data_IF_755024094823
#
_entry.id   IF_755024094823
#
_cell.length_a   1.000
_cell.length_b   1.000
_cell.length_c   1.000
_cell.angle_alpha   90.00
_cell.angle_beta   90.00
_cell.angle_gamma   90.00
#
_symmetry.space_group_name_H-M   'P 1'
#
loop_
_entity.id
_entity.type
_entity.pdbx_description
1 polymer ?
#
# COMPACT_ATOMS: atom_id res chain seq x y z
N UNK A 1 22.08 32.91 0.02
CA UNK A 1 22.59 31.83 -1.49
C UNK A 1 22.77 30.30 -0.61
N UNK A 2 22.47 29.29 -1.54
CA UNK A 2 22.08 27.87 -1.25
C UNK A 2 23.99 27.45 -1.43
N UNK A 3 24.77 26.40 -0.44
CA UNK A 3 25.38 26.05 -0.96
C UNK A 3 25.37 24.42 -1.25
N UNK A 4 25.53 24.21 -2.12
CA UNK A 4 25.72 22.23 -2.04
C UNK A 4 27.12 21.49 -2.05
N UNK A 5 27.11 20.61 -1.34
CA UNK A 5 28.68 20.14 -2.10
C UNK A 5 28.92 19.62 -3.00
N UNK A 6 30.33 20.07 -3.45
CA UNK A 6 31.01 19.47 -4.77
C UNK A 6 30.56 17.64 -5.29
N UNK A 7 31.04 17.29 -6.55
CA UNK A 7 29.88 15.83 -6.14
C UNK A 7 31.57 14.80 -6.35
N UNK A 8 32.59 15.90 -6.56
CA UNK A 8 34.63 15.20 -6.61
C UNK A 8 34.53 15.44 -5.46
N UNK A 9 35.21 16.84 -5.32
CA UNK A 9 36.06 16.76 -3.98
C UNK A 9 34.89 17.40 -2.30
N UNK A 10 34.02 17.62 -1.93
CA UNK A 10 32.78 17.35 -1.08
C UNK A 10 32.81 19.20 -0.55
N UNK A 11 33.31 19.82 -1.46
CA UNK A 11 33.76 21.37 -0.94
C UNK A 11 32.33 21.94 -1.04
N UNK A 12 31.85 23.29 -0.17
CA UNK A 12 30.54 23.75 -0.76
C UNK A 12 30.66 24.75 -1.20
N UNK A 13 30.10 24.58 -2.44
CA UNK A 13 30.03 25.79 -3.78
C UNK A 13 28.77 25.93 -3.87
N UNK A 14 28.50 27.53 -4.47
CA UNK A 14 27.46 27.63 -4.82
C UNK A 14 26.03 27.03 -5.75
N UNK A 15 25.44 26.64 -6.05
CA UNK A 15 24.54 26.16 -6.68
C UNK A 15 24.27 26.68 -8.22
N UNK A 16 24.97 27.77 -8.16
CA UNK A 16 25.04 28.24 -9.53
C UNK A 16 26.35 27.39 -10.82
N UNK A 17 27.35 27.16 -9.71
CA UNK A 17 28.86 26.98 -9.86
C UNK A 17 28.70 26.28 -11.14
N UNK A 18 29.31 26.65 -12.22
CA UNK A 18 29.48 26.17 -13.72
C UNK A 18 30.56 25.04 -13.51
N UNK A 19 32.13 25.47 -11.93
CA UNK A 19 32.59 24.47 -12.46
C UNK A 19 33.08 24.52 -10.61
N UNK A 20 33.80 23.07 -10.08
CA UNK A 20 34.45 23.58 -8.85
C UNK A 20 35.26 24.57 -8.66
N UNK A 21 35.73 25.14 -7.57
CA UNK A 21 36.77 26.12 -7.65
C UNK A 21 37.64 25.21 -6.90
N UNK A 22 37.74 24.22 -5.98
CA UNK A 22 38.60 23.34 -5.57
C UNK A 22 38.94 22.49 -6.37
N UNK A 23 38.30 21.98 -7.30
CA UNK A 23 38.83 20.48 -8.13
C UNK A 23 38.87 20.85 -9.12
N UNK A 24 38.46 21.42 -10.26
CA UNK A 24 38.25 21.68 -11.29
C UNK A 24 36.99 20.96 -12.07
N UNK A 25 35.74 20.30 -10.99
CA UNK A 25 34.97 19.56 -11.62
C UNK A 25 34.05 20.48 -12.13
N UNK A 26 33.60 19.79 -13.99
CA UNK A 26 32.64 20.62 -14.32
C UNK A 26 31.39 20.18 -13.74
N UNK A 27 30.18 21.29 -14.07
CA UNK A 27 29.16 20.61 -13.26
C UNK A 27 29.10 20.25 -12.16
N UNK A 28 29.89 20.99 -11.03
CA UNK A 28 29.72 20.25 -9.75
C UNK A 28 29.03 19.63 -8.59
N UNK A 29 27.57 20.26 -9.38
CA UNK A 29 26.48 19.47 -8.45
C UNK A 29 25.54 18.78 -9.81
N UNK A 30 25.59 17.16 -8.91
CA UNK A 30 24.34 16.64 -9.74
C UNK A 30 23.46 17.16 -9.51
N UNK A 31 22.45 17.45 -10.13
CA UNK A 31 20.84 17.40 -10.14
C UNK A 31 20.60 15.82 -9.97
N UNK A 32 20.56 15.19 -9.01
CA UNK A 32 19.91 13.65 -8.53
C UNK A 32 18.43 14.15 -9.23
N UNK A 33 18.15 13.38 -10.69
CA UNK A 33 16.95 12.50 -10.80
C UNK A 33 16.77 11.90 -10.26
N UNK A 34 16.14 12.12 -9.25
CA UNK A 34 15.54 11.17 -7.93
C UNK A 34 14.85 10.33 -8.82
N UNK A 35 15.87 8.45 -8.66
CA UNK A 35 15.31 7.56 -8.73
C UNK A 35 14.09 7.60 -7.30
N UNK A 36 13.39 8.09 -7.60
CA UNK A 36 12.07 8.51 -6.36
C UNK A 36 11.86 6.72 -6.49
N UNK A 37 11.79 5.38 -5.77
CA UNK A 37 10.72 4.55 -5.44
C UNK A 37 9.26 5.62 -5.62
N UNK A 38 9.11 6.20 -6.78
CA UNK A 38 7.72 6.85 -6.82
C UNK A 38 6.83 5.44 -6.62
N UNK A 39 6.16 5.14 -5.45
CA UNK A 39 4.19 4.94 -5.45
C UNK A 39 4.09 6.07 -6.83
N UNK A 40 4.50 5.22 -7.87
CA UNK A 40 3.21 6.10 -8.83
C UNK A 40 2.46 6.19 -8.67
N UNK A 41 1.96 7.81 -7.71
CA UNK A 41 0.47 7.81 -8.01
C UNK A 41 0.00 7.53 -8.88
N UNK A 42 -1.19 6.76 -9.08
CA UNK A 42 -1.93 6.67 -10.07
C UNK A 42 -2.62 8.44 -10.58
N UNK A 43 -2.76 8.59 -11.36
CA UNK A 43 -3.63 10.16 -11.59
C UNK A 43 -5.00 9.53 -11.07
N UNK A 44 -5.17 9.61 -9.72
CA UNK A 44 -6.40 8.97 -9.10
C UNK A 44 -7.24 10.06 -8.66
N UNK A 45 -8.34 10.05 -9.57
CA UNK A 45 -9.49 11.03 -9.90
C UNK A 45 -9.95 10.95 -8.03
N UNK A 46 -9.62 12.19 -7.74
CA UNK A 46 -10.56 11.93 -6.38
C UNK A 46 -12.10 12.12 -6.31
N UNK A 47 -12.66 12.35 -7.00
CA UNK A 47 -13.99 12.03 -7.47
C UNK A 47 -14.34 11.08 -7.73
N UNK A 48 -13.77 10.37 -8.78
CA UNK A 48 -14.10 8.36 -8.44
C UNK A 48 -13.37 7.88 -7.83
N UNK A 49 -12.26 8.09 -6.71
CA UNK A 49 -12.02 7.36 -5.13
C UNK A 49 -13.57 7.66 -4.51
N UNK A 50 -13.99 8.67 -4.25
CA UNK A 50 -15.36 8.98 -3.72
C UNK A 50 -16.21 8.21 -3.80
N UNK A 51 -17.14 8.19 -5.36
CA UNK A 51 -18.07 7.66 -5.98
C UNK A 51 -17.94 6.02 -5.78
N UNK A 52 -16.63 5.24 -6.12
CA UNK A 52 -16.74 4.08 -6.21
C UNK A 52 -16.64 3.44 -5.04
N UNK A 53 -15.45 4.48 -3.73
CA UNK A 53 -15.89 3.76 -2.51
C UNK A 53 -16.91 3.70 -2.04
N UNK A 54 -17.69 4.62 -1.94
CA UNK A 54 -18.95 4.70 -1.46
C UNK A 54 -20.00 3.88 -1.81
N UNK A 55 -20.26 3.77 -3.16
CA UNK A 55 -21.24 3.25 -3.91
C UNK A 55 -20.97 1.46 -3.67
N UNK A 56 -19.51 1.15 -3.65
CA UNK A 56 -19.06 -0.20 -3.40
C UNK A 56 -19.76 -0.72 -2.19
N UNK A 57 -19.61 0.01 -1.09
CA UNK A 57 -19.65 -0.17 0.40
C UNK A 57 -21.10 -0.51 0.35
N UNK A 58 -22.37 0.93 -0.44
CA UNK A 58 -23.61 0.58 -0.03
C UNK A 58 -23.87 -0.96 -1.12
N UNK A 59 -23.37 -0.94 -2.08
CA UNK A 59 -23.52 -2.23 -3.51
C UNK A 59 -23.53 -3.51 -2.65
N UNK A 60 -22.56 -3.33 -1.98
CA UNK A 60 -21.89 -4.82 -1.32
C UNK A 60 -22.09 -5.13 0.12
N UNK A 61 -23.11 -4.26 0.93
CA UNK A 61 -23.20 -4.14 2.40
C UNK A 61 -24.12 -5.84 2.89
N UNK A 62 -25.04 -5.97 1.42
CA UNK A 62 -25.97 -7.26 1.83
C UNK A 62 -25.58 -8.49 1.16
N UNK A 63 -24.14 -8.32 0.95
CA UNK A 63 -23.77 -9.65 0.12
C UNK A 63 -23.63 -10.66 1.32
N UNK A 64 -23.19 -10.31 2.56
CA UNK A 64 -23.02 -11.49 3.78
C UNK A 64 -24.99 -12.16 3.82
N UNK A 65 -25.56 -11.41 3.88
CA UNK A 65 -27.11 -11.78 3.85
C UNK A 65 -27.12 -13.14 2.37
N UNK A 66 -26.43 -12.88 1.52
CA UNK A 66 -26.64 -13.27 0.30
C UNK A 66 -26.89 -15.26 0.78
N UNK A 67 -26.61 -15.74 1.60
CA UNK A 67 -26.62 -16.74 2.37
C UNK A 67 -28.36 -17.01 2.35
N UNK A 68 -29.24 -16.09 2.54
CA UNK A 68 -30.61 -16.30 2.77
C UNK A 68 -31.29 -17.27 1.47
N UNK A 69 -30.34 -17.23 -0.03
CA UNK A 69 -31.15 -18.28 -1.29
C UNK A 69 -30.87 -19.20 -0.76
N UNK A 70 -29.36 -19.58 -0.17
CA UNK A 70 -29.11 -21.02 -0.02
C UNK A 70 -29.40 -21.89 1.38
N UNK A 71 -29.64 -20.73 2.34
CA UNK A 71 -30.45 -20.96 3.69
C UNK A 71 -30.42 -22.91 4.00
N UNK A 72 -30.93 -23.61 3.21
CA UNK A 72 -31.24 -25.13 3.71
C UNK A 72 -29.82 -25.84 3.28
N UNK A 73 -28.78 -25.34 2.39
CA UNK A 73 -27.73 -26.03 2.71
C UNK A 73 -26.45 -25.41 3.19
N UNK A 74 -26.02 -23.81 3.81
CA UNK A 74 -24.99 -23.34 4.26
C UNK A 74 -25.50 -22.71 5.40
N UNK A 75 -26.78 -22.49 5.71
CA UNK A 75 -27.21 -21.78 7.17
C UNK A 75 -27.22 -20.22 6.62
N UNK A 76 -28.33 -19.89 7.83
CA UNK A 76 -28.32 -17.90 7.49
C UNK A 76 -26.64 -17.60 8.41
N UNK A 77 -26.15 -16.58 8.14
CA UNK A 77 -25.12 -16.42 9.21
C UNK A 77 -23.85 -17.30 7.98
N UNK A 78 -23.43 -17.75 7.05
CA UNK A 78 -22.78 -18.86 6.70
C UNK A 78 -21.26 -18.36 7.02
N UNK A 79 -20.41 -19.64 7.32
CA UNK A 79 -18.94 -19.24 7.67
C UNK A 79 -18.38 -18.73 6.23
N UNK A 80 -19.10 -18.93 5.05
CA UNK A 80 -18.53 -18.78 3.99
C UNK A 80 -18.66 -16.89 3.79
N UNK A 81 -20.23 -16.95 3.59
CA UNK A 81 -20.73 -15.80 3.16
C UNK A 81 -20.35 -14.40 4.41
N UNK A 82 -20.42 -14.53 5.50
CA UNK A 82 -19.59 -14.00 6.95
C UNK A 82 -18.48 -13.93 7.12
N UNK A 83 -17.72 -13.76 6.22
CA UNK A 83 -16.43 -13.52 6.00
C UNK A 83 -15.68 -13.11 5.11
N UNK A 84 -14.44 -12.25 5.14
CA UNK A 84 -13.52 -11.61 4.15
C UNK A 84 -13.38 -12.48 2.76
N UNK A 85 -13.95 -14.03 2.36
CA UNK A 85 -13.36 -14.62 2.17
C UNK A 85 -13.58 -14.40 0.07
N UNK A 86 -14.94 -13.60 0.08
CA UNK A 86 -15.27 -13.01 -1.23
C UNK A 86 -14.24 -12.16 -1.65
N UNK A 87 -13.94 -10.66 -0.92
CA UNK A 87 -13.03 -9.46 -1.21
C UNK A 87 -11.57 -10.34 -1.09
N UNK A 88 -11.24 -11.56 -0.23
CA UNK A 88 -10.07 -11.77 -0.62
C UNK A 88 -9.63 -12.57 -1.83
N UNK A 89 -10.48 -13.47 -2.38
CA UNK A 89 -10.51 -13.92 -3.57
C UNK A 89 -10.23 -12.88 -4.45
N UNK A 90 -10.81 -11.97 -4.75
CA UNK A 90 -10.94 -10.92 -5.66
C UNK A 90 -9.49 -10.62 -5.62
N UNK A 91 -9.20 -10.19 -4.42
CA UNK A 91 -7.70 -9.48 -4.07
C UNK A 91 -6.65 -10.50 -4.65
N UNK A 92 -6.54 -11.61 -4.05
CA UNK A 92 -5.93 -12.63 -4.52
C UNK A 92 -5.63 -12.64 -6.03
N UNK A 93 -6.41 -13.11 -7.10
CA UNK A 93 -6.40 -13.26 -8.11
C UNK A 93 -6.52 -12.02 -8.80
N UNK A 94 -7.13 -10.83 -9.14
CA UNK A 94 -7.48 -9.63 -9.61
C UNK A 94 -6.45 -8.99 -9.41
N UNK A 95 -6.18 -8.39 -8.16
CA UNK A 95 -5.07 -7.79 -7.56
C UNK A 95 -3.08 -7.86 -7.70
N UNK A 96 -3.67 -9.17 -6.76
CA UNK A 96 -2.20 -9.48 -6.39
C UNK A 96 -1.37 -10.20 -7.26
N UNK A 97 -1.47 -11.30 -7.90
CA UNK A 97 -1.40 -11.76 -9.55
C UNK A 97 -1.05 -10.89 -10.77
N UNK A 98 -1.47 -9.86 -10.87
CA UNK A 98 -1.74 -9.37 -11.79
C UNK A 98 -0.34 -8.50 -11.92
N UNK A 99 0.26 -7.59 -13.08
CA UNK A 99 1.18 -6.79 -13.13
C UNK A 99 0.47 -5.21 -13.37
N UNK A 100 0.34 -4.72 -12.29
CA UNK A 100 -0.14 -3.28 -12.14
C UNK A 100 -1.70 -3.57 -12.30
N UNK A 101 -2.21 -3.63 -11.54
CA UNK A 101 -3.61 -3.87 -11.49
C UNK A 101 -4.83 -2.63 -12.14
N UNK A 102 -5.83 -2.84 -11.91
CA UNK A 102 -6.40 -1.59 -12.24
C UNK A 102 -6.94 -0.54 -11.11
N UNK A 103 -6.61 0.43 -11.05
CA UNK A 103 -6.94 1.02 -9.66
C UNK A 103 -8.37 1.59 -9.12
N UNK A 104 -9.29 1.11 -10.38
CA UNK A 104 -10.41 1.43 -9.94
C UNK A 104 -10.83 -0.29 -9.36
N UNK A 105 -10.56 -1.05 -9.97
CA UNK A 105 -10.77 -2.26 -9.29
C UNK A 105 -10.07 -2.41 -7.65
N UNK A 106 -9.05 -1.85 -7.60
CA UNK A 106 -8.51 -1.30 -6.20
C UNK A 106 -9.16 -0.69 -5.49
N UNK A 107 -9.74 0.21 -5.97
CA UNK A 107 -11.02 1.21 -5.12
C UNK A 107 -11.92 0.17 -4.66
N UNK A 108 -12.69 -0.58 -5.56
CA UNK A 108 -14.04 -1.49 -5.17
C UNK A 108 -13.10 -2.72 -4.01
N UNK A 109 -11.94 -3.08 -4.29
CA UNK A 109 -12.01 -4.10 -3.92
C UNK A 109 -11.40 -3.41 -2.19
N UNK A 110 -11.51 -2.51 -1.90
CA UNK A 110 -11.02 -1.67 -0.64
C UNK A 110 -12.41 -1.50 0.05
N UNK A 111 -13.51 -0.58 -0.41
CA UNK A 111 -14.67 -0.44 -0.28
C UNK A 111 -15.47 -1.96 0.20
N UNK A 112 -15.05 -3.30 -0.69
CA UNK A 112 -16.15 -4.11 -0.37
C UNK A 112 -15.01 -4.89 0.72
N UNK A 113 -13.74 -5.26 1.18
CA UNK A 113 -13.36 -5.32 2.47
C UNK A 113 -14.29 -4.41 3.11
N UNK A 114 -14.05 -3.10 3.49
CA UNK A 114 -14.66 -2.41 4.34
C UNK A 114 -16.34 -2.50 4.82
N UNK A 115 -16.58 -3.22 3.55
CA UNK A 115 -18.66 -3.11 3.86
C UNK A 115 -18.66 -4.45 4.68
N UNK A 116 -18.07 -5.81 4.60
CA UNK A 116 -18.52 -6.43 4.96
C UNK A 116 -17.67 -6.56 6.40
N UNK A 117 -16.71 -5.57 6.66
CA UNK A 117 -16.18 -5.43 8.29
C UNK A 117 -17.76 -4.67 8.80
N UNK A 118 -18.07 -3.60 8.33
CA UNK A 118 -19.17 -3.11 8.48
C UNK A 118 -20.20 -3.97 8.89
N UNK A 119 -20.37 -4.64 8.17
CA UNK A 119 -21.83 -5.50 8.55
C UNK A 119 -21.15 -6.75 9.25
N UNK A 120 -20.15 -7.40 9.21
CA UNK A 120 -20.31 -7.90 10.42
C UNK A 120 -19.84 -7.42 11.79
N UNK A 121 -19.85 -6.50 11.72
CA UNK A 121 -19.77 -5.77 12.86
C UNK A 121 -21.00 -5.33 13.81
N UNK A 122 -21.86 -4.82 12.84
CA UNK A 122 -23.37 -5.08 13.42
C UNK A 122 -23.70 -6.06 13.91
N UNK A 123 -23.13 -7.47 13.29
CA UNK A 123 -23.90 -8.64 13.13
C UNK A 123 -23.25 -9.49 14.82
N UNK A 124 -21.91 -8.75 15.31
CA UNK A 124 -21.84 -8.80 16.41
C UNK A 124 -23.05 -8.30 18.29
N UNK A 125 -23.77 -7.56 17.91
CA UNK A 125 -25.03 -7.08 18.39
C UNK A 125 -26.19 -7.14 17.91
N UNK A 126 -26.22 -8.74 17.76
CA UNK A 126 -27.78 -9.71 17.64
C UNK A 126 -28.73 -8.80 19.62
N UNK A 127 -29.84 -9.10 19.09
CA UNK A 127 -31.27 -8.80 20.27
C UNK A 127 -30.21 -10.15 21.08
N UNK A 128 -29.85 -11.24 20.44
CA UNK A 128 -29.94 -12.65 21.35
C UNK A 128 -28.69 -13.51 20.54
N UNK A 129 -28.07 -14.10 21.65
CA UNK A 129 -27.11 -15.03 20.64
C UNK A 129 -28.10 -16.36 20.57
N UNK A 130 -28.98 -16.63 19.48
CA UNK A 130 -30.04 -17.56 19.85
C UNK A 130 -29.88 -17.78 18.13
N UNK A 131 -30.30 -19.20 17.95
CA UNK A 131 -30.42 -19.49 16.39
C UNK A 131 -30.04 -19.11 15.15
N UNK A 132 -30.35 -18.18 14.40
CA UNK A 132 -29.75 -17.37 13.53
C UNK A 132 -28.94 -16.80 13.63
N UNK A 133 -28.75 -16.31 14.77
CA UNK A 133 -26.90 -15.33 15.28
C UNK A 133 -25.96 -16.06 14.98
N UNK A 134 -25.79 -17.60 15.42
CA UNK A 134 -24.66 -18.28 15.34
C UNK A 134 -24.33 -17.82 13.95
N UNK A 135 -23.10 -18.00 13.82
CA UNK A 135 -22.55 -18.89 12.31
C UNK A 135 -22.84 -20.16 12.16
N UNK A 136 -23.16 -20.78 10.87
CA UNK A 136 -23.37 -22.25 10.37
C UNK A 136 -22.55 -22.82 9.32
N UNK A 137 -22.07 -24.30 9.62
CA UNK A 137 -20.99 -24.61 8.71
C UNK A 137 -22.16 -25.00 7.42
N UNK A 138 -21.51 -25.23 6.39
CA UNK A 138 -21.95 -26.00 5.30
C UNK A 138 -22.87 -27.33 5.87
N UNK A 139 -23.96 -28.02 5.44
CA UNK A 139 -25.09 -28.93 6.24
C UNK A 139 -26.08 -28.38 7.25
N UNK A 140 -25.65 -26.80 7.16
CA UNK A 140 -26.77 -25.68 8.46
C UNK A 140 -26.04 -26.17 9.72
N UNK A 141 -25.33 -26.94 9.86
CA UNK A 141 -24.69 -26.66 11.55
C UNK A 141 -23.80 -25.93 11.77
N UNK A 142 -24.66 -25.74 13.19
CA UNK A 142 -24.26 -24.13 14.10
C UNK A 142 -22.81 -24.57 14.81
N UNK A 143 -21.61 -23.55 14.51
CA UNK A 143 -20.78 -23.65 15.87
C UNK A 143 -21.00 -22.96 17.04
N UNK A 144 -22.14 -22.81 17.62
CA UNK A 144 -22.72 -21.84 18.65
C UNK A 144 -22.18 -20.86 19.12
N UNK A 145 -22.57 -19.84 19.82
CA UNK A 145 -22.37 -18.67 20.74
C UNK A 145 -20.29 -18.24 20.41
N UNK A 146 -19.93 -18.78 21.27
CA UNK A 146 -19.00 -18.40 21.27
C UNK A 146 -18.00 -18.30 20.13
N UNK A 147 -17.72 -19.43 19.82
CA UNK A 147 -16.72 -19.27 18.08
C UNK A 147 -17.50 -18.51 17.04
N UNK A 148 -18.90 -18.63 17.47
CA UNK A 148 -19.55 -17.11 16.26
C UNK A 148 -18.90 -16.22 16.26
N UNK A 149 -19.25 -15.72 17.64
CA UNK A 149 -18.53 -14.04 17.93
C UNK A 149 -17.08 -13.97 17.83
N UNK A 150 -16.13 -14.81 18.07
CA UNK A 150 -14.87 -15.27 17.79
C UNK A 150 -14.90 -14.91 16.62
N UNK A 151 -15.26 -16.07 15.45
CA UNK A 151 -15.60 -15.77 13.94
C UNK A 151 -15.86 -14.41 13.40
N UNK A 152 -17.02 -14.05 13.64
CA UNK A 152 -16.96 -12.27 13.50
C UNK A 152 -16.63 -11.55 13.78
N UNK A 153 -15.98 -11.57 14.69
CA UNK A 153 -14.83 -10.29 15.21
C UNK A 153 -13.62 -10.28 14.52
N UNK A 154 -12.76 -11.60 14.28
CA UNK A 154 -12.05 -12.09 13.68
C UNK A 154 -12.19 -11.71 11.80
N UNK A 155 -12.83 -11.41 11.38
CA UNK A 155 -13.32 -11.31 9.96
C UNK A 155 -13.62 -9.67 10.32
N UNK A 156 -14.17 -9.34 10.94
CA UNK A 156 -14.42 -7.44 11.14
C UNK A 156 -12.46 -7.52 11.11
N UNK A 157 -11.50 -7.22 12.32
CA UNK A 157 -10.41 -7.22 12.49
C UNK A 157 -9.42 -7.27 10.83
N UNK A 158 -9.86 -9.03 10.28
CA UNK A 158 -9.13 -8.29 9.30
C UNK A 158 -9.39 -7.60 7.48
N UNK A 159 -10.76 -7.78 7.89
CA UNK A 159 -11.26 -6.74 6.64
C UNK A 159 -10.93 -5.66 6.55
N UNK A 160 -10.86 -5.04 8.18
CA UNK A 160 -10.50 -3.63 8.11
C UNK A 160 -9.14 -3.56 7.75
N UNK A 161 -8.15 -4.37 8.44
CA UNK A 161 -7.09 -4.77 7.90
C UNK A 161 -6.30 -4.71 6.31
N UNK A 162 -7.55 -5.58 5.92
CA UNK A 162 -6.81 -5.36 4.67
C UNK A 162 -7.38 -4.14 3.46
N UNK A 163 -8.53 -3.90 4.15
CA UNK A 163 -9.09 -2.69 3.45
C UNK A 163 -7.90 -1.36 3.63
N UNK A 164 -7.77 -1.21 4.95
CA UNK A 164 -6.91 -0.20 5.57
C UNK A 164 -4.81 -0.50 4.34
N UNK A 165 -4.52 -1.92 4.47
CA UNK A 165 -3.10 -2.20 3.77
C UNK A 165 -3.43 -2.21 2.49
N UNK A 166 -4.47 -2.17 1.39
CA UNK A 166 -4.40 -1.74 0.38
C UNK A 166 -4.33 -0.19 0.08
N UNK A 167 -5.83 0.40 0.78
CA UNK A 167 -5.79 1.11 0.76
C UNK A 167 -4.55 2.55 0.76
N UNK A 168 -3.28 1.99 1.87
CA UNK A 168 -2.45 3.05 1.93
C UNK A 168 -1.68 2.70 0.70
N UNK A 169 -1.28 1.90 0.18
CA UNK A 169 -0.84 1.02 -1.12
C UNK A 169 -0.96 1.84 -2.20
N UNK A 170 -2.22 2.46 -2.37
CA UNK A 170 -2.73 3.56 -3.33
C UNK A 170 -2.59 4.24 -3.15
N UNK A 171 -2.97 5.30 -2.11
CA UNK A 171 -3.19 6.29 -2.34
C UNK A 171 -1.90 6.92 -0.39
N UNK A 172 -0.89 7.82 -0.69
CA UNK A 172 -0.31 8.23 0.47
C UNK A 172 -0.46 9.70 0.69
N UNK A 173 -1.39 11.04 0.37
CA UNK A 173 -2.03 12.22 0.61
C UNK A 173 -2.54 11.81 1.91
N UNK A 174 -2.43 13.20 2.69
CA UNK A 174 -3.22 13.31 3.91
C UNK A 174 -4.31 13.54 3.30
N UNK A 175 -5.02 14.10 2.04
CA UNK A 175 -6.23 14.12 1.83
C UNK A 175 -7.14 12.78 1.81
N UNK A 176 -6.61 11.95 0.99
CA UNK A 176 -7.25 10.20 0.63
C UNK A 176 -7.44 10.22 1.93
N UNK A 177 -6.35 9.97 3.23
CA UNK A 177 -6.64 9.42 4.44
C UNK A 177 -7.91 10.24 5.13
N UNK A 178 -8.14 11.30 4.95
CA UNK A 178 -9.22 12.16 5.60
C UNK A 178 -10.29 11.82 4.92
N UNK A 179 -10.79 11.46 3.77
CA UNK A 179 -11.80 11.26 2.77
C UNK A 179 -11.70 9.54 3.32
N UNK A 180 -11.24 8.93 3.34
CA UNK A 180 -11.08 7.52 3.57
C UNK A 180 -11.76 6.94 5.28
N UNK A 181 -11.19 7.63 5.71
CA UNK A 181 -11.66 7.45 7.38
C UNK A 181 -13.27 8.13 7.35
N UNK A 182 -13.21 9.44 7.08
CA UNK A 182 -14.61 10.63 7.09
C UNK A 182 -16.12 9.18 6.07
N UNK A 183 -15.55 8.75 4.80
CA UNK A 183 -16.42 7.99 3.78
C UNK A 183 -16.84 6.54 5.25
N UNK A 184 -15.72 6.16 5.38
CA UNK A 184 -16.14 4.59 6.49
C UNK A 184 -16.88 5.13 7.29
N UNK A 185 -16.78 6.27 8.53
CA UNK A 185 -17.36 6.44 9.45
C UNK A 185 -18.79 6.93 8.69
N UNK A 186 -18.96 7.44 7.94
CA UNK A 186 -20.25 8.18 7.18
C UNK A 186 -21.01 6.91 7.54
N UNK A 187 -20.54 6.25 6.64
CA UNK A 187 -21.04 4.27 6.05
C UNK A 187 -21.63 3.84 7.69
N UNK A 188 -20.82 3.99 8.23
CA UNK A 188 -20.87 3.21 9.91
C UNK A 188 -22.40 3.91 10.61
N UNK A 189 -22.07 4.92 10.62
CA UNK A 189 -23.67 5.76 10.80
C UNK A 189 -24.81 5.39 10.33
N UNK A 190 -24.84 5.37 8.76
CA UNK A 190 -25.74 5.25 8.06
C UNK A 190 -26.31 3.94 8.14
N UNK A 191 -25.53 3.24 7.79
CA UNK A 191 -25.79 1.13 7.82
C UNK A 191 -26.15 1.07 9.60
N UNK A 192 -26.01 1.38 10.43
CA UNK A 192 -26.05 1.05 11.94
C UNK A 192 -27.34 1.48 12.12
N UNK A 193 -27.77 2.57 11.51
CA UNK A 193 -28.78 3.41 12.00
C UNK A 193 -30.29 2.58 11.05
N UNK A 194 -29.82 2.36 9.46
CA UNK A 194 -30.70 1.42 8.80
C UNK A 194 -31.45 0.05 9.29
N UNK A 195 -29.86 -0.41 9.60
CA UNK A 195 -29.56 -1.85 10.40
C UNK A 195 -30.75 -1.91 11.86
N UNK A 196 -30.57 -0.63 12.75
CA UNK A 196 -31.52 -0.54 13.93
C UNK A 196 -30.85 -1.31 15.14
N UNK A 197 -31.84 -1.55 15.64
CA UNK A 197 -31.42 -2.42 17.10
C UNK A 197 -30.29 -1.36 17.90
N UNK A 198 -29.28 -2.24 18.80
CA UNK A 198 -28.46 -1.39 19.40
C UNK A 198 -27.44 -0.71 18.28
N UNK A 199 -28.10 0.85 17.91
CA UNK A 199 -26.96 1.49 16.82
C UNK A 199 -25.42 2.14 17.39
N UNK A 200 -25.32 2.05 18.77
CA UNK A 200 -24.61 2.97 19.10
C UNK A 200 -23.51 1.97 19.37
N UNK A 201 -23.70 0.71 19.64
CA UNK A 201 -23.04 -0.56 19.71
C UNK A 201 -22.45 -1.13 18.38
N UNK A 202 -23.19 -1.17 17.33
CA UNK A 202 -22.47 -1.06 16.14
C UNK A 202 -21.49 -0.29 15.29
N UNK A 203 -21.92 1.00 16.00
CA UNK A 203 -21.12 2.21 15.32
C UNK A 203 -19.99 2.02 16.14
N UNK A 204 -19.73 2.00 17.77
CA UNK A 204 -18.61 2.21 18.09
C UNK A 204 -18.06 1.09 17.92
N UNK A 205 -18.06 -0.29 17.69
CA UNK A 205 -17.26 -1.59 17.66
C UNK A 205 -16.99 -1.19 16.41
N UNK A 206 -17.55 -1.11 15.29
CA UNK A 206 -16.72 -0.77 13.37
C UNK A 206 -15.42 0.27 13.64
N UNK A 207 -15.82 1.40 14.02
CA UNK A 207 -14.94 2.74 14.28
C UNK A 207 -13.43 2.37 15.21
N UNK A 208 -14.13 1.83 16.18
CA UNK A 208 -12.96 1.34 17.77
C UNK A 208 -11.30 0.30 16.51
N UNK A 209 -12.69 -0.49 15.85
CA UNK A 209 -11.72 -1.57 14.95
C UNK A 209 -10.85 -0.58 13.88
N UNK A 210 -11.95 -0.01 13.08
CA UNK A 210 -11.54 0.83 12.00
C UNK A 210 -10.32 1.27 11.47
N UNK A 211 -10.27 2.23 12.85
CA UNK A 211 -9.16 3.33 13.73
C UNK A 211 -8.09 2.51 13.77
N UNK A 212 -8.11 1.84 14.78
CA UNK A 212 -7.12 0.62 15.19
C UNK A 212 -6.42 0.22 14.06
N UNK A 213 -7.36 -0.60 13.57
CA UNK A 213 -6.18 -1.32 12.23
C UNK A 213 -6.04 -0.61 10.75
N UNK A 214 -6.50 0.47 10.68
CA UNK A 214 -6.05 1.79 10.36
C UNK A 214 -4.71 2.45 10.31
N UNK A 215 -4.65 3.15 11.75
CA UNK A 215 -3.14 3.79 12.22
C UNK A 215 -2.37 2.42 12.65
N UNK A 216 -2.77 1.47 12.77
CA UNK A 216 -1.45 -0.16 12.86
C UNK A 216 -0.84 0.14 11.52
N UNK A 217 -1.60 0.09 10.49
CA UNK A 217 -1.22 -0.61 9.17
C UNK A 217 -0.62 0.88 8.41
N UNK A 218 -0.72 1.87 8.99
CA UNK A 218 -0.08 3.54 8.55
C UNK A 218 1.24 3.25 9.02
N UNK A 219 1.17 2.92 10.74
CA UNK A 219 2.69 2.59 11.09
C UNK A 219 3.68 2.26 10.74
N UNK A 220 3.07 0.78 10.29
CA UNK A 220 3.69 -0.25 10.10
C UNK A 220 4.32 -0.12 8.55
N UNK A 221 3.74 0.68 7.54
CA UNK A 221 3.78 1.30 6.03
C UNK A 221 5.11 2.00 6.30
N UNK A 222 5.18 2.88 7.22
CA UNK A 222 6.30 3.81 7.60
C UNK A 222 7.72 3.26 7.52
N UNK A 223 7.38 2.41 8.66
CA UNK A 223 8.51 1.68 8.85
C UNK A 223 8.99 0.78 7.68
N UNK A 224 8.38 -0.06 7.06
CA UNK A 224 8.83 -0.46 5.98
C UNK A 224 9.80 0.22 5.02
N UNK A 225 9.14 1.36 4.46
CA UNK A 225 9.50 2.51 3.86
C UNK A 225 10.93 3.03 4.26
N UNK A 226 10.73 3.56 5.38
CA UNK A 226 12.26 3.88 5.99
C UNK A 226 13.41 2.17 5.36
N UNK A 227 12.91 1.52 5.85
CA UNK A 227 14.07 0.15 5.73
C UNK A 227 14.23 -0.15 4.47
N UNK A 228 13.23 0.26 3.16
CA UNK A 228 13.39 -0.27 2.03
C UNK A 228 14.13 0.84 1.66
N UNK A 229 14.50 2.22 1.69
CA UNK A 229 15.35 2.99 1.83
C UNK A 229 16.75 3.33 2.27
N UNK A 230 17.01 2.51 3.54
CA UNK A 230 18.41 2.22 3.66
C UNK A 230 18.84 1.59 2.82
N UNK A 231 18.21 -0.09 2.65
CA UNK A 231 18.37 -1.28 1.51
C UNK A 231 19.20 -0.64 0.40
N UNK A 232 18.57 0.26 0.04
CA UNK A 232 18.77 0.80 -1.36
C UNK A 232 19.88 2.04 -1.19
N UNK A 233 19.83 2.47 -0.63
CA UNK A 233 21.13 3.21 0.04
C UNK A 233 22.36 2.92 0.43
N UNK A 234 22.63 1.65 1.30
CA UNK A 234 23.85 0.62 1.26
C UNK A 234 23.80 0.02 0.11
N UNK A 235 22.64 -0.63 -1.21
CA UNK A 235 23.14 -1.64 -2.48
C UNK A 235 24.34 0.11 -3.49
N UNK A 236 23.33 0.94 -3.22
CA UNK A 236 24.03 2.29 -4.09
C UNK A 236 25.61 2.30 -3.45
N UNK A 237 25.62 2.79 -2.13
CA UNK A 237 26.90 2.46 -1.99
C UNK A 237 27.96 1.59 -1.98
N UNK A 238 27.60 0.07 -1.85
CA UNK A 238 28.54 -1.08 -2.25
C UNK A 238 28.62 -1.40 -3.98
N UNK A 239 27.31 -0.70 -4.27
CA UNK A 239 27.89 -0.21 -6.48
C UNK A 239 28.64 0.69 -6.18
N UNK A 240 29.05 1.61 -5.64
CA UNK A 240 30.02 2.98 -5.52
C UNK A 240 31.18 2.16 -5.27
N UNK A 241 31.36 1.65 -4.09
CA UNK A 241 32.74 0.96 -3.69
C UNK A 241 33.50 -0.22 -4.40
N UNK A 242 31.71 -1.15 -5.47
CA UNK A 242 32.44 -1.74 -6.43
C UNK A 242 33.25 -1.31 -7.43
N UNK A 243 32.73 -0.15 -7.88
CA UNK A 243 33.13 0.54 -9.45
C UNK A 243 33.93 1.37 -8.93
N UNK A 244 34.54 2.05 -7.33
CA UNK A 244 35.28 2.92 -7.74
C UNK A 244 36.61 2.19 -6.85
N UNK A 245 37.48 3.24 -7.54
CA UNK A 245 38.82 3.02 -7.67
C UNK A 245 39.93 1.83 -8.40
N UNK A 246 39.43 0.49 -8.17
CA UNK A 246 39.93 -0.95 -8.61
C UNK A 246 39.65 -0.61 -10.31
N UNK A 247 38.23 -0.63 -10.74
CA UNK A 247 38.05 -0.99 -12.10
C UNK A 247 38.06 0.49 -12.70
N UNK A 248 38.66 1.54 -12.64
CA UNK A 248 39.22 2.77 -12.53
C UNK A 248 40.33 2.79 -13.20
N UNK A 249 40.86 2.48 -12.16
CA UNK A 249 42.49 2.14 -11.92
C UNK A 249 42.89 0.95 -13.36
N UNK A 250 41.92 0.24 -13.45
CA UNK A 250 42.44 -1.16 -14.25
C UNK A 250 41.96 -0.79 -15.89
N UNK A 251 40.82 0.14 -16.23
CA UNK A 251 40.29 0.55 -17.62
C UNK A 251 41.54 1.55 -18.00
N UNK A 252 41.78 2.61 -17.20
CA UNK A 252 42.64 3.17 -17.29
C UNK A 252 44.35 3.11 -17.65
N UNK A 253 44.62 1.75 -16.88
CA UNK A 253 46.10 1.58 -16.89
C UNK A 253 46.35 0.34 -18.74
N UNK A 254 45.07 -0.29 -18.63
CA UNK A 254 44.61 -1.02 -19.52
C UNK A 254 44.52 -0.87 -21.27
N UNK A 255 43.91 0.38 -21.26
CA UNK A 255 43.41 1.39 -22.36
C UNK A 255 44.07 1.83 -22.50
N UNK A 256 44.76 2.75 -21.87
CA UNK A 256 44.92 4.32 -21.86
C UNK A 256 46.24 4.00 -22.49
N UNK A 257 47.01 3.42 -21.80
CA UNK A 257 48.64 3.81 -21.78
C UNK A 257 48.96 2.98 -23.30
N UNK A 258 48.03 1.86 -23.66
CA UNK A 258 48.70 1.68 -25.19
C UNK A 258 47.72 2.36 -26.64
N UNK A 259 47.31 3.06 -25.98
CA UNK A 259 46.28 4.49 -26.81
C UNK A 259 47.84 5.53 -26.86
N UNK A 260 48.19 6.10 -25.75
CA UNK A 260 48.52 6.58 -25.86
C UNK A 260 50.07 6.76 -26.25
N UNK A 261 50.51 5.10 -26.39
CA UNK A 261 51.78 4.52 -27.04
C UNK A 261 51.76 5.00 -28.48
N UNK A 262 50.54 4.38 -28.53
CA UNK A 262 50.00 3.96 -30.10
C UNK A 262 50.10 5.71 -30.82
N UNK A 263 49.57 6.82 -30.25
CA UNK A 263 49.31 7.92 -30.67
C UNK A 263 51.08 8.86 -30.81
N UNK A 264 51.93 8.40 -29.77
CA UNK A 264 52.91 8.90 -29.73
C UNK A 264 53.60 8.11 -31.04
N UNK A 265 53.87 7.07 -31.07
CA UNK A 265 54.33 6.24 -32.44
C UNK A 265 53.90 6.95 -33.43
N UNK A 266 52.24 7.43 -34.02
CA UNK A 266 51.92 7.84 -35.25
C UNK A 266 52.86 9.17 -35.39
N UNK A 267 52.90 9.77 -33.80
CA UNK A 267 53.74 11.58 -33.85
C UNK A 267 54.48 11.59 -34.39
N UNK A 268 55.45 10.59 -34.21
CA UNK A 268 56.98 10.28 -34.37
C UNK A 268 57.51 10.05 -35.54
N UNK A 269 56.27 8.78 -36.23
CA UNK A 269 56.51 8.35 -37.61
C UNK A 269 56.04 9.03 -38.48
N UNK A 270 55.17 10.17 -38.24
CA UNK A 270 55.04 11.83 -39.11
C UNK A 270 56.18 12.75 -39.40
N UNK A 271 56.86 12.39 -38.36
CA UNK A 271 58.39 13.82 -38.01
C UNK A 271 59.53 13.03 -39.07
N UNK A 272 59.31 12.07 -39.71
CA UNK A 272 60.60 11.19 -40.46
C UNK A 272 60.69 11.06 -41.79
#
# INVERSE_FOLDING_TARGET
>A
MALKPCRECGAKISTEAKSCPKCGAPKPILNKASSEVSLVEPNLNYFLFFLIFLGTIFFTIKIPDSDFVFQSLIGHRSIITHSILFPFLIYHYCLKKINKPNTYLTIFVIGFFTSIALHLSADLHPKGWKGGAFIYLPGNSSIGEGPSIVWMFINVIFGTYFSSKIFIQLASTKKYFITYLFLGSLSAIIYSNIDGGDVEAKFFTFIIIFLTTFFYTKRKSGRVYLKKKEIVNKKEEKKRRFFGGFWTYLIGTIIIIPAIIFLILVIVGFLQ
#
